data_IF_814562819635
#
_entry.id   IF_814562819635
#
_cell.length_a   1.000
_cell.length_b   1.000
_cell.length_c   1.000
_cell.angle_alpha   90.00
_cell.angle_beta   90.00
_cell.angle_gamma   90.00
#
_symmetry.space_group_name_H-M   'P 1'
#
loop_
_entity.id
_entity.type
_entity.pdbx_description
1 polymer ?
#
# COMPACT_ATOMS: atom_id res chain seq x y z
N UNK A 1 -35.48 -9.10 39.20
CA UNK A 1 -35.44 -9.28 37.56
C UNK A 1 -35.81 -8.27 37.08
N UNK A 2 -34.73 -7.36 36.16
CA UNK A 2 -34.65 -6.73 35.38
C UNK A 2 -35.37 -7.07 33.81
N UNK A 3 -37.00 -6.81 33.86
CA UNK A 3 -37.75 -6.81 32.89
C UNK A 3 -37.43 -5.64 31.80
N UNK A 4 -36.55 -6.31 30.89
CA UNK A 4 -36.29 -5.15 29.51
C UNK A 4 -37.03 -5.09 28.66
N UNK A 5 -37.91 -4.22 28.15
CA UNK A 5 -38.80 -4.80 26.86
C UNK A 5 -37.37 -4.69 25.27
N UNK A 6 -36.96 -5.81 25.17
CA UNK A 6 -36.02 -5.94 24.26
C UNK A 6 -36.24 -7.35 24.14
N UNK A 7 -36.65 -7.86 22.69
CA UNK A 7 -35.99 -9.64 22.77
C UNK A 7 -34.48 -9.92 22.14
N UNK A 8 -34.13 -9.72 23.98
CA UNK A 8 -32.92 -10.71 24.25
C UNK A 8 -32.39 -12.11 23.24
N UNK A 9 -33.33 -12.49 23.25
CA UNK A 9 -33.22 -13.67 22.08
C UNK A 9 -32.95 -14.00 20.91
N UNK A 10 -33.50 -12.88 20.03
CA UNK A 10 -32.60 -12.97 19.00
C UNK A 10 -30.78 -12.81 18.26
N UNK A 11 -31.02 -11.51 19.49
CA UNK A 11 -29.58 -10.93 19.77
C UNK A 11 -28.55 -12.21 20.21
N UNK A 12 -29.09 -13.10 21.15
CA UNK A 12 -28.39 -13.64 21.18
C UNK A 12 -28.26 -15.17 20.32
N UNK A 13 -29.53 -15.61 19.57
CA UNK A 13 -29.18 -16.48 18.40
C UNK A 13 -28.25 -15.79 17.45
N UNK A 14 -28.62 -14.92 17.30
CA UNK A 14 -27.55 -14.28 16.77
C UNK A 14 -25.49 -14.35 16.80
N UNK A 15 -25.52 -14.40 18.24
CA UNK A 15 -24.27 -14.46 18.44
C UNK A 15 -23.67 -16.01 18.55
N UNK A 16 -24.75 -16.61 18.50
CA UNK A 16 -24.99 -18.07 18.88
C UNK A 16 -24.47 -18.98 16.96
N UNK A 17 -24.87 -18.39 16.20
CA UNK A 17 -24.97 -18.79 14.89
C UNK A 17 -23.24 -18.23 14.44
N UNK A 18 -22.77 -17.12 14.99
CA UNK A 18 -21.57 -16.43 14.80
C UNK A 18 -20.55 -17.13 15.06
N UNK A 19 -20.72 -18.06 16.38
CA UNK A 19 -19.81 -19.38 17.36
C UNK A 19 -20.22 -20.27 16.27
N UNK A 20 -21.39 -20.56 15.80
CA UNK A 20 -21.32 -21.91 14.57
C UNK A 20 -20.67 -21.60 13.42
N UNK A 21 -20.30 -20.42 12.88
CA UNK A 21 -20.01 -20.03 11.60
C UNK A 21 -18.05 -20.58 11.91
N UNK A 22 -17.68 -19.62 12.51
CA UNK A 22 -16.55 -19.37 13.55
C UNK A 22 -16.27 -21.10 13.53
N UNK A 23 -17.09 -21.97 13.79
CA UNK A 23 -16.85 -23.33 14.08
C UNK A 23 -16.74 -24.28 13.01
N UNK A 24 -17.30 -23.88 11.58
CA UNK A 24 -17.46 -23.85 10.75
C UNK A 24 -18.74 -25.03 10.07
N UNK A 25 -19.90 -24.70 11.02
CA UNK A 25 -21.05 -25.50 11.58
C UNK A 25 -21.67 -24.73 10.93
N UNK A 26 -21.70 -24.10 9.66
CA UNK A 26 -22.35 -23.37 8.64
C UNK A 26 -24.19 -23.79 8.49
N UNK A 27 -24.46 -25.07 8.30
CA UNK A 27 -26.14 -25.27 8.43
C UNK A 27 -26.85 -25.21 9.49
N UNK A 28 -26.06 -25.38 10.99
CA UNK A 28 -26.45 -24.84 12.15
C UNK A 28 -26.73 -23.60 11.87
N UNK A 29 -25.58 -22.82 11.73
CA UNK A 29 -26.00 -20.99 11.96
C UNK A 29 -26.96 -20.78 10.77
N UNK A 30 -27.07 -21.24 9.54
CA UNK A 30 -28.33 -20.96 8.60
C UNK A 30 -30.05 -21.38 9.26
N UNK A 31 -29.77 -22.30 9.92
CA UNK A 31 -30.91 -22.94 10.76
C UNK A 31 -31.78 -21.91 12.00
N UNK A 32 -30.80 -21.27 12.43
CA UNK A 32 -30.89 -20.62 13.62
C UNK A 32 -31.17 -19.09 12.91
N UNK A 33 -30.33 -18.85 11.90
CA UNK A 33 -30.79 -17.11 11.07
C UNK A 33 -31.45 -17.40 10.55
N UNK A 34 -32.34 -18.44 9.66
CA UNK A 34 -33.62 -18.70 9.39
C UNK A 34 -34.99 -17.96 10.30
N UNK A 35 -34.59 -18.86 11.88
CA UNK A 35 -35.84 -18.58 12.39
C UNK A 35 -35.83 -17.26 13.28
N UNK A 36 -34.52 -16.60 12.91
CA UNK A 36 -34.67 -15.10 13.53
C UNK A 36 -35.02 -13.93 12.30
N UNK A 37 -34.72 -14.64 10.79
CA UNK A 37 -35.44 -13.69 9.74
C UNK A 37 -37.11 -13.90 10.01
N UNK A 38 -37.58 -14.88 10.41
CA UNK A 38 -38.97 -15.39 10.38
C UNK A 38 -39.70 -14.66 11.58
N UNK A 39 -38.79 -13.79 12.55
CA UNK A 39 -39.73 -13.58 13.82
C UNK A 39 -40.50 -12.28 13.32
N UNK A 40 -41.52 -12.62 14.45
CA UNK A 40 -42.75 -11.37 14.33
C UNK A 40 -42.76 -10.80 15.91
N UNK A 41 -42.71 -9.46 15.82
CA UNK A 41 -43.18 -8.79 17.19
C UNK A 41 -44.44 -9.74 17.60
N UNK A 42 -44.37 -10.04 19.03
CA UNK A 42 -45.50 -10.24 19.70
C UNK A 42 -46.58 -9.11 19.98
N UNK A 43 -47.54 -8.89 19.06
CA UNK A 43 -48.37 -8.38 19.00
C UNK A 43 -50.01 -8.48 18.98
N UNK A 44 -51.36 -8.00 19.14
CA UNK A 44 -52.30 -8.13 19.28
C UNK A 44 -52.70 -8.81 17.53
N UNK A 45 -52.38 -9.82 16.87
CA UNK A 45 -52.59 -10.38 14.95
C UNK A 45 -53.62 -9.41 14.90
N UNK A 46 -53.52 -8.11 13.59
CA UNK A 46 -54.36 -8.05 13.00
C UNK A 46 -54.37 -6.36 12.56
N UNK A 47 -53.53 -5.62 12.93
CA UNK A 47 -52.97 -4.37 13.14
C UNK A 47 -52.07 -4.35 11.75
N UNK A 48 -51.81 -3.69 10.42
CA UNK A 48 -51.27 -3.77 9.36
C UNK A 48 -49.74 -3.03 10.03
N UNK A 49 -49.41 -2.82 11.17
CA UNK A 49 -48.20 -2.67 11.62
C UNK A 49 -47.22 -2.50 10.90
N UNK A 50 -46.35 -1.70 10.73
CA UNK A 50 -44.92 -1.88 9.44
C UNK A 50 -44.25 -2.48 11.05
N UNK A 51 -43.51 -3.29 10.20
CA UNK A 51 -42.08 -4.23 11.23
C UNK A 51 -41.34 -3.20 11.87
N UNK A 52 -41.29 -3.35 13.68
CA UNK A 52 -40.35 -2.45 14.07
C UNK A 52 -38.99 -2.43 13.53
N UNK A 53 -38.63 -1.06 13.82
CA UNK A 53 -37.11 -0.55 13.23
C UNK A 53 -35.83 -1.31 14.00
N UNK A 54 -35.99 -2.01 14.92
CA UNK A 54 -34.89 -2.68 15.93
C UNK A 54 -35.12 -4.23 14.89
N UNK A 55 -36.34 -4.97 14.81
CA UNK A 55 -36.48 -6.28 14.59
C UNK A 55 -35.99 -6.11 12.61
N UNK A 56 -36.13 -4.87 12.10
CA UNK A 56 -35.63 -4.95 10.37
C UNK A 56 -33.75 -4.87 10.47
N UNK A 57 -33.34 -4.20 11.77
CA UNK A 57 -31.90 -4.17 12.25
C UNK A 57 -31.27 -5.56 12.69
N UNK A 58 -32.11 -5.87 13.23
CA UNK A 58 -31.67 -7.68 13.59
C UNK A 58 -31.58 -8.51 12.44
N UNK A 59 -32.64 -8.39 11.45
CA UNK A 59 -32.73 -9.06 10.07
C UNK A 59 -31.50 -8.83 9.44
N UNK A 60 -31.12 -8.00 9.42
CA UNK A 60 -30.09 -7.54 8.41
C UNK A 60 -29.34 -7.82 9.10
N UNK A 61 -28.55 -7.71 10.19
CA UNK A 61 -27.28 -8.31 11.03
C UNK A 61 -27.62 -10.18 10.34
N UNK A 62 -28.79 -10.54 10.76
CA UNK A 62 -29.13 -11.91 11.00
C UNK A 62 -28.75 -12.43 8.83
N UNK A 63 -28.97 -11.58 7.70
CA UNK A 63 -28.52 -11.92 6.62
C UNK A 63 -27.26 -11.87 6.60
N UNK A 64 -26.38 -10.74 7.08
CA UNK A 64 -24.96 -10.90 7.02
C UNK A 64 -24.76 -12.17 7.44
N UNK A 65 -24.59 -12.35 8.71
CA UNK A 65 -24.16 -13.45 9.52
C UNK A 65 -24.66 -14.87 8.13
N UNK A 66 -25.98 -15.42 7.63
CA UNK A 66 -26.22 -16.07 6.78
C UNK A 66 -25.43 -15.80 5.63
N UNK A 67 -25.05 -15.11 5.52
CA UNK A 67 -24.28 -14.80 3.78
C UNK A 67 -22.91 -15.25 3.87
N UNK A 68 -22.54 -14.86 5.43
CA UNK A 68 -21.21 -15.37 5.87
C UNK A 68 -20.94 -16.88 5.57
N UNK A 69 -22.47 -17.80 6.63
CA UNK A 69 -22.68 -19.05 6.08
C UNK A 69 -22.45 -19.72 4.80
N UNK A 70 -23.20 -19.04 4.01
CA UNK A 70 -23.19 -19.42 2.67
C UNK A 70 -21.86 -19.27 1.76
N UNK A 71 -21.04 -18.00 2.07
CA UNK A 71 -19.69 -18.26 1.93
C UNK A 71 -18.91 -19.03 2.43
N UNK A 72 -18.84 -19.81 3.34
CA UNK A 72 -18.45 -21.14 4.06
C UNK A 72 -18.44 -22.37 3.33
N UNK A 73 -19.85 -22.45 2.58
CA UNK A 73 -20.12 -23.36 2.06
C UNK A 73 -19.78 -23.42 0.41
N UNK A 74 -19.44 -22.44 0.01
CA UNK A 74 -19.32 -22.54 -1.24
C UNK A 74 -20.62 -21.69 -2.16
N UNK A 75 -21.33 -20.84 -1.32
CA UNK A 75 -23.15 -21.23 -2.10
C UNK A 75 -23.04 -19.40 -2.38
N UNK A 76 -22.06 -18.92 -3.10
CA UNK A 76 -21.58 -17.74 -3.46
C UNK A 76 -22.79 -16.72 -3.48
N UNK A 77 -24.06 -17.42 -4.36
CA UNK A 77 -25.13 -16.68 -4.99
C UNK A 77 -25.79 -16.73 -4.19
N UNK A 78 -26.29 -17.32 -3.17
CA UNK A 78 -27.04 -17.15 -2.12
C UNK A 78 -26.47 -16.63 -0.48
N UNK A 79 -25.09 -16.36 -0.71
CA UNK A 79 -24.48 -15.39 0.20
C UNK A 79 -24.90 -13.99 -0.41
N UNK A 80 -24.79 -13.38 -1.93
CA UNK A 80 -25.15 -12.49 -2.19
C UNK A 80 -26.16 -12.09 -1.93
N UNK A 81 -27.11 -12.93 -2.12
CA UNK A 81 -28.46 -12.21 -2.47
C UNK A 81 -28.88 -11.91 -0.92
N UNK A 82 -28.32 -12.69 0.28
CA UNK A 82 -28.17 -12.16 1.70
C UNK A 82 -28.02 -10.62 1.80
N UNK A 83 -26.65 -10.65 1.41
CA UNK A 83 -26.04 -9.39 1.36
C UNK A 83 -26.83 -8.45 0.85
N UNK A 84 -26.95 -8.53 -0.50
CA UNK A 84 -27.86 -7.85 -1.24
C UNK A 84 -28.94 -7.41 -0.48
N UNK A 85 -30.33 -8.21 0.35
CA UNK A 85 -31.34 -8.11 1.14
C UNK A 85 -31.07 -7.49 2.41
N UNK A 86 -29.85 -7.79 3.02
CA UNK A 86 -29.36 -6.73 4.28
C UNK A 86 -29.01 -5.51 4.02
N UNK A 87 -28.51 -4.98 2.82
CA UNK A 87 -28.63 -3.36 2.19
C UNK A 87 -29.79 -2.70 1.98
N UNK A 88 -30.72 -3.48 1.25
CA UNK A 88 -31.93 -3.02 1.22
C UNK A 88 -33.02 -2.54 2.45
N UNK A 89 -32.80 -3.55 2.94
CA UNK A 89 -33.21 -3.27 4.92
C UNK A 89 -32.66 -2.26 5.63
N UNK A 90 -31.17 -1.78 5.27
CA UNK A 90 -30.52 -1.31 6.30
C UNK A 90 -30.85 0.12 5.21
N UNK A 91 -31.21 0.08 3.82
CA UNK A 91 -30.92 1.39 3.66
C UNK A 91 -32.57 2.00 4.18
N UNK A 92 -33.54 1.41 3.79
CA UNK A 92 -34.80 1.71 4.70
C UNK A 92 -34.71 2.07 5.99
N UNK A 93 -34.19 1.95 6.63
CA UNK A 93 -33.90 2.13 8.06
C UNK A 93 -33.40 3.77 8.53
N UNK A 94 -32.96 4.23 7.35
CA UNK A 94 -32.07 5.84 7.66
C UNK A 94 -32.51 6.80 6.18
N UNK A 95 -32.20 8.22 7.05
CA UNK A 95 -32.21 9.18 6.10
C UNK A 95 -31.72 9.30 5.16
N UNK A 96 -31.66 9.64 3.86
CA UNK A 96 -30.57 9.61 2.71
C UNK A 96 -29.71 10.55 3.19
N UNK A 97 -28.80 10.14 3.00
CA UNK A 97 -27.22 10.95 3.31
C UNK A 97 -26.48 10.71 4.39
N UNK A 98 -27.23 10.26 5.81
CA UNK A 98 -26.27 10.09 6.90
C UNK A 98 -25.39 9.30 7.10
N UNK A 99 -24.40 9.98 7.72
CA UNK A 99 -22.85 8.99 8.69
C UNK A 99 -23.40 7.75 8.75
N UNK A 100 -24.44 7.92 10.21
CA UNK A 100 -25.45 6.69 10.47
C UNK A 100 -25.66 5.93 9.45
N UNK A 101 -26.35 6.00 8.21
CA UNK A 101 -26.22 5.05 7.01
C UNK A 101 -25.01 4.39 6.08
N UNK A 102 -24.42 5.25 6.32
CA UNK A 102 -22.83 4.97 5.47
C UNK A 102 -22.06 4.01 6.64
N UNK A 103 -22.05 3.95 7.62
CA UNK A 103 -21.75 2.89 8.68
C UNK A 103 -22.33 2.00 8.81
N UNK A 104 -24.17 1.95 8.96
CA UNK A 104 -24.31 0.72 8.60
C UNK A 104 -24.95 -0.19 7.75
N UNK A 105 -24.41 0.41 6.39
CA UNK A 105 -24.55 -0.37 5.06
C UNK A 105 -22.70 -1.29 4.67
N UNK A 106 -21.65 -0.66 5.31
CA UNK A 106 -20.05 -0.81 5.80
C UNK A 106 -19.88 -2.55 5.48
N UNK A 107 -20.65 -3.06 6.78
CA UNK A 107 -20.45 -4.26 6.68
C UNK A 107 -20.93 -5.19 5.55
N UNK A 108 -22.10 -5.18 4.98
CA UNK A 108 -22.46 -5.91 3.73
C UNK A 108 -21.73 -5.68 2.63
N UNK A 109 -22.04 -3.97 2.39
CA UNK A 109 -20.80 -3.72 1.37
C UNK A 109 -19.62 -4.16 1.52
N UNK A 110 -18.88 -4.12 2.30
CA UNK A 110 -17.23 -5.22 2.40
C UNK A 110 -17.67 -6.39 2.14
N UNK A 111 -19.10 -7.27 2.59
CA UNK A 111 -18.34 -8.58 2.08
C UNK A 111 -18.93 -8.75 0.70
N UNK A 112 -19.58 -7.86 0.19
CA UNK A 112 -20.31 -7.99 -1.41
C UNK A 112 -18.76 -7.66 -2.00
N UNK A 113 -17.84 -6.62 -1.79
CA UNK A 113 -16.36 -6.82 -2.10
C UNK A 113 -15.56 -7.85 -2.09
N UNK A 114 -15.04 -8.48 -1.12
CA UNK A 114 -14.98 -9.84 -0.99
C UNK A 114 -15.49 -10.65 -1.54
N UNK A 115 -17.09 -10.83 -2.07
CA UNK A 115 -17.40 -11.59 -2.15
C UNK A 115 -17.07 -11.97 -4.02
N UNK A 116 -16.75 -10.41 -4.73
CA UNK A 116 -15.98 -10.57 -5.99
C UNK A 116 -14.76 -10.89 -6.01
N UNK A 117 -13.88 -10.59 -5.18
CA UNK A 117 -12.74 -11.16 -5.03
C UNK A 117 -12.21 -12.40 -4.62
N UNK A 118 -13.10 -13.02 -3.92
CA UNK A 118 -13.38 -14.81 -4.01
C UNK A 118 -13.71 -15.29 -5.37
N UNK A 119 -15.03 -14.72 -5.83
CA UNK A 119 -14.71 -15.39 -7.27
C UNK A 119 -13.74 -15.03 -8.24
N UNK A 120 -13.15 -14.20 -8.56
CA UNK A 120 -11.86 -13.88 -9.18
C UNK A 120 -11.00 -14.55 -8.87
N UNK A 121 -10.31 -15.04 -7.62
CA UNK A 121 -9.80 -15.88 -7.05
C UNK A 121 -9.71 -17.65 -7.17
N UNK A 122 -10.99 -17.74 -6.99
CA UNK A 122 -11.59 -19.27 -7.39
C UNK A 122 -11.16 -19.88 -9.16
N UNK A 123 -11.28 -18.82 -10.04
CA UNK A 123 -10.95 -18.63 -11.39
C UNK A 123 -9.43 -18.71 -11.50
N UNK A 124 -8.45 -18.19 -11.00
CA UNK A 124 -7.33 -18.09 -10.95
C UNK A 124 -6.69 -19.29 -10.58
N UNK A 125 -7.01 -20.07 -9.44
CA UNK A 125 -6.67 -20.69 -8.74
C UNK A 125 -7.19 -22.33 -9.38
N UNK A 126 -8.12 -22.31 -9.99
CA UNK A 126 -8.60 -23.43 -10.69
C UNK A 126 -7.87 -23.15 -12.03
N UNK A 127 -7.41 -22.16 -12.85
CA UNK A 127 -6.88 -22.56 -13.58
C UNK A 127 -5.07 -22.87 -13.54
N UNK A 128 -4.67 -22.24 -12.33
CA UNK A 128 -3.55 -22.83 -11.96
C UNK A 128 -2.89 -24.28 -11.67
N UNK A 129 -4.36 -24.70 -11.23
CA UNK A 129 -4.49 -26.07 -10.66
C UNK A 129 -4.23 -26.95 -11.80
N UNK A 130 -4.79 -26.84 -12.72
CA UNK A 130 -4.90 -27.45 -14.12
C UNK A 130 -3.81 -27.57 -14.47
N UNK A 131 -2.79 -26.71 -15.05
CA UNK A 131 -1.17 -26.27 -15.23
C UNK A 131 0.00 -27.40 -15.04
N UNK A 132 -0.12 -28.37 -16.15
CA UNK A 132 0.99 -29.16 -16.07
C UNK A 132 2.31 -29.04 -16.00
N UNK A 133 3.17 -29.35 -15.12
CA UNK A 133 4.63 -28.95 -14.68
C UNK A 133 5.72 -28.68 -16.15
N UNK A 134 5.21 -29.03 -16.68
CA UNK A 134 5.93 -28.60 -18.52
C UNK A 134 5.23 -27.47 -19.16
N UNK A 135 4.08 -26.73 -19.06
CA UNK A 135 3.48 -25.66 -19.45
C UNK A 135 3.53 -24.23 -18.56
N UNK A 136 3.43 -25.07 -17.42
CA UNK A 136 3.61 -23.66 -16.33
C UNK A 136 3.93 -22.76 -16.42
N UNK A 137 5.07 -22.57 -16.96
CA UNK A 137 6.18 -21.66 -17.55
C UNK A 137 5.85 -20.36 -17.92
N UNK A 138 5.67 -21.12 -19.07
CA UNK A 138 4.70 -20.29 -20.60
C UNK A 138 3.21 -19.84 -19.91
N UNK A 139 2.65 -20.64 -19.26
CA UNK A 139 1.39 -20.40 -18.85
C UNK A 139 1.28 -19.12 -18.06
N UNK A 140 2.32 -18.78 -17.36
CA UNK A 140 2.10 -18.18 -16.09
C UNK A 140 2.81 -16.84 -17.01
N UNK A 141 3.49 -16.74 -17.60
CA UNK A 141 4.03 -15.44 -18.50
C UNK A 141 2.66 -14.72 -18.83
N UNK A 142 1.45 -15.67 -19.48
CA UNK A 142 0.16 -15.31 -20.22
C UNK A 142 -0.72 -15.46 -19.54
N UNK A 143 -0.54 -15.25 -17.99
CA UNK A 143 -1.79 -15.55 -17.05
C UNK A 143 -2.63 -14.33 -17.34
N UNK A 144 -1.83 -12.85 -17.75
CA UNK A 144 -2.88 -11.59 -17.50
C UNK A 144 -3.71 -11.50 -18.84
N UNK A 145 -3.45 -12.13 -19.80
CA UNK A 145 -4.20 -12.57 -21.52
C UNK A 145 -4.97 -13.38 -20.78
N UNK A 146 -4.86 -14.69 -20.28
CA UNK A 146 -6.17 -15.58 -19.90
C UNK A 146 -6.93 -15.27 -18.98
N UNK A 147 -6.43 -14.37 -18.01
CA UNK A 147 -7.53 -13.21 -16.87
C UNK A 147 -8.66 -12.30 -17.86
N UNK A 148 -7.34 -11.31 -18.84
CA UNK A 148 -8.58 -10.58 -19.60
C UNK A 148 -9.59 -10.96 -20.75
N UNK A 149 -9.60 -12.71 -20.50
CA UNK A 149 -10.02 -13.42 -21.55
C UNK A 149 -11.71 -13.96 -20.55
N UNK A 150 -10.86 -14.10 -19.47
CA UNK A 150 -11.78 -14.51 -18.21
C UNK A 150 -12.77 -13.25 -17.35
N UNK A 151 -12.34 -11.99 -17.73
CA UNK A 151 -12.75 -10.98 -17.54
C UNK A 151 -12.13 -10.04 -16.32
N UNK A 152 -11.52 -10.70 -15.80
CA UNK A 152 -10.34 -10.69 -14.91
C UNK A 152 -8.62 -9.89 -15.25
N UNK A 153 -8.60 -8.69 -14.55
CA UNK A 153 -7.61 -7.78 -15.07
C UNK A 153 -6.63 -8.57 -13.76
N UNK A 154 -5.27 -8.68 -14.10
CA UNK A 154 -4.02 -9.41 -13.49
C UNK A 154 -2.62 -8.78 -13.80
N UNK A 155 -2.01 -8.42 -12.85
CA UNK A 155 -1.04 -8.03 -12.32
C UNK A 155 0.17 -9.22 -11.60
N UNK A 156 0.57 -9.75 -11.87
CA UNK A 156 1.88 -10.74 -11.70
C UNK A 156 3.05 -10.73 -11.87
N UNK A 157 3.43 -11.34 -10.75
CA UNK A 157 5.31 -11.31 -10.89
C UNK A 157 5.54 -12.49 -10.15
N UNK A 158 6.47 -13.32 -10.85
CA UNK A 158 7.32 -14.27 -10.49
C UNK A 158 8.59 -14.24 -9.13
N UNK A 159 8.78 -14.57 -8.32
CA UNK A 159 9.05 -14.34 -6.83
C UNK A 159 10.84 -14.81 -7.51
N UNK A 160 11.95 -13.42 -7.39
CA UNK A 160 12.70 -13.82 -7.41
C UNK A 160 13.79 -15.27 -7.02
N UNK A 161 14.39 -16.15 -7.32
CA UNK A 161 14.67 -17.67 -6.89
C UNK A 161 16.37 -17.24 -7.42
N UNK A 162 16.92 -17.05 -6.31
CA UNK A 162 18.38 -16.96 -6.32
C UNK A 162 19.22 -17.90 -6.08
N UNK A 163 18.70 -18.85 -5.29
CA UNK A 163 19.05 -19.89 -4.22
C UNK A 163 18.91 -21.25 -4.86
N UNK A 164 18.34 -21.40 -5.68
CA UNK A 164 18.05 -22.69 -6.65
C UNK A 164 17.14 -23.58 -6.29
N UNK A 165 16.91 -24.27 -4.90
CA UNK A 165 16.15 -25.01 -4.00
C UNK A 165 14.66 -24.67 -3.46
N UNK A 166 14.21 -23.03 -3.61
CA UNK A 166 13.26 -22.46 -3.08
C UNK A 166 12.11 -22.47 -3.92
N UNK A 167 10.61 -22.90 -3.82
CA UNK A 167 9.48 -23.30 -4.62
C UNK A 167 9.18 -21.81 -5.38
N UNK A 168 8.56 -22.58 -6.34
CA UNK A 168 8.11 -21.59 -7.69
C UNK A 168 7.11 -20.84 -6.91
N UNK A 169 7.50 -19.14 -6.52
CA UNK A 169 6.20 -18.43 -6.00
C UNK A 169 5.99 -17.32 -6.97
N UNK A 170 4.49 -17.39 -7.23
CA UNK A 170 3.85 -16.22 -7.95
C UNK A 170 2.59 -15.26 -7.21
N UNK A 171 3.18 -14.33 -7.36
CA UNK A 171 2.18 -12.77 -6.83
C UNK A 171 1.36 -12.71 -7.70
N UNK A 172 0.14 -12.60 -7.13
CA UNK A 172 -0.90 -12.10 -7.82
C UNK A 172 -1.85 -11.09 -7.59
N UNK A 173 -1.75 -9.85 -8.16
CA UNK A 173 -2.75 -8.96 -7.76
C UNK A 173 -4.07 -8.58 -8.85
N UNK A 174 -4.98 -9.00 -8.39
CA UNK A 174 -6.07 -9.08 -9.58
C UNK A 174 -7.55 -8.63 -9.15
N UNK A 175 -7.91 -8.05 -10.15
CA UNK A 175 -9.50 -6.84 -10.07
C UNK A 175 -10.56 -8.16 -11.12
N UNK A 176 -11.73 -8.38 -11.09
CA UNK A 176 -12.91 -9.11 -11.53
C UNK A 176 -13.95 -8.03 -12.13
N UNK A 177 -13.04 -6.76 -12.43
CA UNK A 177 -13.72 -5.30 -12.72
C UNK A 177 -12.53 -4.90 -13.87
N UNK A 178 -12.69 -6.07 -14.66
CA UNK A 178 -11.72 -5.69 -16.25
C UNK A 178 -11.73 -4.24 -16.81
N UNK A 179 -12.62 -3.17 -16.53
CA UNK A 179 -12.73 -2.06 -16.96
C UNK A 179 -12.54 -0.95 -16.27
N UNK A 180 -11.87 -0.58 -14.90
CA UNK A 180 -11.36 0.00 -13.93
C UNK A 180 -9.58 0.22 -14.19
N UNK A 181 -9.31 1.12 -15.08
CA UNK A 181 -8.18 1.95 -15.48
C UNK A 181 -8.24 2.60 -14.24
N UNK A 182 -6.89 2.18 -13.11
CA UNK A 182 -6.56 2.88 -12.04
C UNK A 182 -6.18 2.10 -10.57
N UNK A 183 -5.59 0.87 -10.80
CA UNK A 183 -4.84 0.72 -9.25
C UNK A 183 -5.47 -0.06 -8.17
N UNK A 184 -7.34 -0.21 -8.56
CA UNK A 184 -7.67 -0.85 -6.84
C UNK A 184 -7.79 -2.58 -7.36
N UNK A 185 -7.47 -2.91 -6.60
CA UNK A 185 -7.75 -5.01 -6.80
C UNK A 185 -8.65 -5.14 -5.62
N UNK A 186 -8.86 -6.29 -6.33
CA UNK A 186 -9.76 -6.78 -5.45
C UNK A 186 -9.30 -8.21 -4.32
N UNK A 187 -8.16 -8.48 -4.54
CA UNK A 187 -7.21 -8.89 -3.90
C UNK A 187 -5.47 -9.47 -3.82
N UNK A 188 -4.75 -10.05 -3.37
CA UNK A 188 -3.60 -9.93 -3.33
C UNK A 188 -3.37 -11.40 -3.63
N UNK A 189 -3.09 -12.63 -4.02
CA UNK A 189 -2.72 -13.58 -3.69
C UNK A 189 -1.40 -14.25 -4.38
N UNK A 190 -0.66 -15.02 -3.26
CA UNK A 190 0.53 -15.94 -3.42
C UNK A 190 0.09 -16.99 -3.64
N UNK A 191 0.85 -17.68 -4.94
CA UNK A 191 0.45 -18.71 -5.64
C UNK A 191 1.99 -19.61 -5.47
N UNK A 192 2.13 -20.80 -4.74
CA UNK A 192 3.22 -21.66 -4.63
C UNK A 192 3.46 -22.61 -5.29
N UNK A 193 4.80 -23.42 -5.68
CA UNK A 193 4.31 -25.03 -6.08
C UNK A 193 5.90 -25.54 -5.09
N UNK A 194 5.71 -26.31 -4.48
CA UNK A 194 6.49 -27.45 -3.81
C UNK A 194 6.47 -28.80 -4.19
N UNK A 195 7.05 -29.46 -4.20
CA UNK A 195 6.70 -30.94 -3.79
C UNK A 195 5.28 -31.65 -3.68
N UNK A 196 5.10 -30.87 -2.75
CA UNK A 196 3.34 -31.65 -2.36
C UNK A 196 2.49 -31.01 -3.19
N UNK A 197 2.83 -29.96 -3.96
CA UNK A 197 1.89 -29.65 -5.28
C UNK A 197 1.75 -27.84 -4.93
N UNK A 198 0.23 -27.24 -5.94
CA UNK A 198 0.34 -26.12 -5.71
C UNK A 198 -0.57 -26.10 -4.24
N UNK A 199 -0.05 -25.11 -3.87
CA UNK A 199 -0.39 -24.37 -2.36
C UNK A 199 -0.71 -22.75 -3.30
N UNK A 200 -1.52 -22.03 -2.02
CA UNK A 200 -2.11 -20.50 -2.72
C UNK A 200 -2.58 -19.87 -1.11
N UNK A 201 -2.56 -18.55 -1.21
CA UNK A 201 -3.02 -18.13 -0.10
C UNK A 201 -3.60 -16.57 -0.77
N UNK A 202 -4.83 -15.95 0.36
CA UNK A 202 -5.31 -14.64 -0.48
C UNK A 202 -5.38 -13.84 0.76
N UNK A 203 -5.03 -12.43 0.45
CA UNK A 203 -5.60 -11.38 0.90
C UNK A 203 -6.57 -10.33 0.12
N UNK A 204 -8.13 -10.84 0.64
CA UNK A 204 -9.00 -9.72 0.05
C UNK A 204 -8.75 -8.19 0.51
N UNK A 205 -8.74 -7.32 -0.79
CA UNK A 205 -8.79 -6.05 -0.50
C UNK A 205 -9.62 -5.36 0.40
N UNK A 206 -11.08 -6.30 0.57
CA UNK A 206 -11.89 -5.99 1.23
C UNK A 206 -11.99 -5.89 2.77
N UNK A 207 -10.66 -6.70 3.00
CA UNK A 207 -9.98 -6.83 4.53
C UNK A 207 -8.90 -6.47 5.23
N UNK A 208 -8.68 -5.15 4.18
CA UNK A 208 -7.51 -4.50 4.61
C UNK A 208 -7.08 -3.94 5.75
N UNK A 209 -8.38 -3.94 6.78
CA UNK A 209 -7.91 -3.68 7.96
C UNK A 209 -7.34 -4.65 9.22
N UNK A 210 -7.59 -5.88 8.87
CA UNK A 210 -6.88 -7.26 9.36
C UNK A 210 -5.24 -7.28 8.96
N UNK A 211 -4.88 -7.04 7.54
CA UNK A 211 -3.60 -7.69 7.03
C UNK A 211 -2.68 -6.02 6.60
N UNK A 212 -3.31 -5.11 6.15
CA UNK A 212 -2.95 -3.62 6.05
C UNK A 212 -2.47 -3.84 4.32
N UNK A 213 -2.93 -5.04 3.57
CA UNK A 213 -3.18 -4.87 2.01
C UNK A 213 -4.75 -3.78 1.61
N UNK A 214 -3.71 -2.67 1.58
CA UNK A 214 -4.73 -1.96 0.75
C UNK A 214 -5.30 -2.07 -0.87
N UNK A 215 -5.96 -1.91 -1.17
CA UNK A 215 -6.52 -2.11 -3.06
C UNK A 215 -5.59 -1.59 -3.88
N UNK A 216 -4.81 -0.88 -3.39
CA UNK A 216 -4.05 0.46 -3.99
C UNK A 216 -2.77 -0.49 -4.30
N UNK A 217 -2.39 -1.64 -3.37
CA UNK A 217 -1.20 -2.16 -3.60
C UNK A 217 -0.86 -2.91 -4.32
N UNK A 218 0.18 -3.07 -5.17
CA UNK A 218 0.57 -3.78 -6.28
C UNK A 218 2.38 -4.17 -6.34
N UNK A 219 2.50 -5.26 -6.59
CA UNK A 219 3.69 -5.93 -6.44
C UNK A 219 4.12 -5.63 -7.26
N UNK A 220 5.67 -4.90 -7.20
CA UNK A 220 6.39 -4.68 -8.27
C UNK A 220 7.84 -5.41 -8.19
N UNK A 221 8.03 -5.93 -7.43
CA UNK A 221 9.46 -6.91 -7.47
C UNK A 221 9.77 -7.86 -6.07
N UNK A 222 10.16 -9.03 -6.47
CA UNK A 222 9.68 -9.80 -5.08
C UNK A 222 11.02 -10.90 -5.23
N UNK A 223 11.52 -11.01 -4.21
CA UNK A 223 13.30 -12.02 -4.09
C UNK A 223 12.53 -13.29 -2.67
N UNK A 224 13.03 -14.27 -3.01
CA UNK A 224 12.80 -15.48 -2.33
C UNK A 224 14.18 -15.57 -2.03
N UNK A 225 14.26 -16.07 -0.48
CA UNK A 225 15.48 -16.55 0.19
C UNK A 225 15.50 -17.70 1.16
N UNK A 226 16.90 -18.07 1.71
CA UNK A 226 16.72 -18.92 3.29
C UNK A 226 16.63 -18.25 4.26
N UNK A 227 15.62 -17.94 5.02
CA UNK A 227 15.58 -17.31 6.22
C UNK A 227 16.06 -18.07 7.35
N UNK A 228 15.89 -17.77 9.04
CA UNK A 228 16.62 -18.26 9.93
C UNK A 228 16.06 -19.96 9.75
N UNK A 229 17.00 -21.38 10.54
CA UNK A 229 16.20 -22.18 10.62
C UNK A 229 15.44 -22.97 9.19
N UNK A 230 16.41 -22.64 7.83
CA UNK A 230 15.63 -22.50 6.83
C UNK A 230 14.50 -22.31 6.51
N UNK A 231 13.94 -21.93 7.30
CA UNK A 231 12.42 -21.18 6.54
C UNK A 231 12.56 -20.45 5.59
N UNK A 232 11.80 -20.61 4.18
CA UNK A 232 11.68 -20.11 2.82
C UNK A 232 10.86 -18.68 3.21
N UNK A 233 11.57 -17.34 3.05
CA UNK A 233 11.53 -15.52 3.53
C UNK A 233 10.93 -15.56 2.11
N UNK A 234 10.23 -14.92 2.14
CA UNK A 234 10.00 -13.88 0.79
C UNK A 234 9.90 -12.18 1.20
N UNK A 235 11.10 -11.39 0.25
CA UNK A 235 10.96 -9.72 0.25
C UNK A 235 9.83 -9.75 -0.42
N UNK A 236 8.98 -8.71 -0.62
CA UNK A 236 7.94 -8.15 -1.53
C UNK A 236 7.86 -6.51 -1.29
N UNK A 237 8.13 -5.94 -2.36
CA UNK A 237 8.41 -4.60 -2.99
C UNK A 237 6.93 -4.21 -3.66
N UNK A 238 6.11 -3.53 -2.87
CA UNK A 238 4.44 -2.86 -3.42
C UNK A 238 4.61 -1.75 -3.94
N UNK A 239 4.09 -1.38 -4.97
CA UNK A 239 3.70 0.17 -5.01
C UNK A 239 2.71 0.20 -3.55
N UNK A 240 2.41 1.41 -3.30
CA UNK A 240 1.51 1.04 -1.96
C UNK A 240 0.57 2.48 -2.86
N UNK A 241 0.62 3.07 -4.02
CA UNK A 241 -0.43 4.16 -4.84
C UNK A 241 -0.57 4.05 -6.07
N UNK A 242 -1.05 2.43 -6.45
CA UNK A 242 -1.22 2.73 -7.95
C UNK A 242 -2.04 2.75 -8.40
N UNK A 243 -2.02 3.43 -9.63
CA UNK A 243 -3.44 4.67 -10.00
C UNK A 243 -3.24 6.16 -9.59
N UNK A 244 -2.43 6.23 -8.89
CA UNK A 244 -2.41 8.06 -8.34
C UNK A 244 -1.11 8.70 -9.92
N UNK A 245 -0.65 10.06 -9.51
CA UNK A 245 -0.42 10.52 -10.47
C UNK A 245 1.06 10.23 -11.48
N UNK A 246 1.80 8.74 -11.36
CA UNK A 246 2.72 8.09 -12.16
C UNK A 246 4.14 8.00 -11.22
N UNK A 247 4.12 7.80 -10.26
CA UNK A 247 5.83 7.26 -9.57
C UNK A 247 4.81 6.30 -8.39
N UNK A 248 5.57 5.28 -8.38
CA UNK A 248 5.31 4.44 -7.17
C UNK A 248 6.13 5.32 -5.94
N UNK A 249 5.38 4.64 -4.77
CA UNK A 249 5.87 4.39 -3.43
C UNK A 249 5.57 3.72 -3.02
N UNK A 250 7.07 2.51 -2.69
CA UNK A 250 7.63 1.66 -2.67
C UNK A 250 7.20 1.45 -1.06
N UNK A 251 6.25 0.54 -0.42
CA UNK A 251 6.57 -0.20 0.51
C UNK A 251 6.73 -1.68 0.59
N UNK A 252 7.53 -1.74 1.31
CA UNK A 252 8.50 -3.27 1.52
C UNK A 252 8.25 -4.13 2.54
N UNK A 253 7.75 -5.62 2.31
CA UNK A 253 7.45 -6.43 3.40
C UNK A 253 8.36 -7.68 3.55
N UNK A 254 8.28 -8.44 4.31
CA UNK A 254 9.25 -9.07 4.74
C UNK A 254 8.37 -10.46 5.05
N UNK A 255 8.06 -11.15 4.17
CA UNK A 255 7.35 -13.20 4.80
C UNK A 255 8.33 -13.97 5.51
N UNK A 256 7.96 -14.94 6.28
CA UNK A 256 8.13 -16.08 6.57
C UNK A 256 7.27 -16.96 5.98
N UNK A 257 7.65 -18.59 5.64
CA UNK A 257 6.40 -19.52 5.33
C UNK A 257 6.43 -20.05 6.85
N UNK A 258 5.56 -20.38 7.22
CA UNK A 258 5.48 -20.82 8.56
C UNK A 258 3.96 -21.71 8.77
N UNK A 259 3.71 -23.03 9.02
CA UNK A 259 2.75 -23.82 9.33
C UNK A 259 1.91 -24.10 7.62
N UNK A 260 2.74 -23.67 6.68
CA UNK A 260 2.09 -23.55 5.33
C UNK A 260 1.23 -22.21 4.96
N UNK A 261 1.35 -21.67 5.90
CA UNK A 261 1.11 -20.04 5.24
C UNK A 261 2.07 -18.82 5.34
N UNK A 262 1.77 -17.96 4.59
CA UNK A 262 3.04 -16.70 4.60
C UNK A 262 2.19 -15.64 5.56
N UNK A 263 3.53 -15.70 6.68
CA UNK A 263 3.08 -14.04 7.61
C UNK A 263 4.00 -13.10 7.60
N UNK A 264 3.40 -11.80 7.64
CA UNK A 264 4.54 -11.19 7.28
C UNK A 264 4.84 -10.49 8.63
N UNK A 265 6.25 -10.43 8.51
CA UNK A 265 7.38 -10.89 9.65
C UNK A 265 7.65 -9.50 9.88
N UNK A 266 7.74 -8.42 8.86
CA UNK A 266 8.06 -7.28 8.84
C UNK A 266 7.67 -6.43 8.11
N UNK A 267 7.15 -4.99 8.11
CA UNK A 267 6.41 -3.74 7.12
C UNK A 267 7.12 -2.91 6.88
N UNK A 268 7.47 -2.30 6.21
CA UNK A 268 8.12 -0.80 5.75
C UNK A 268 6.66 -0.03 6.34
N UNK A 269 5.65 -0.15 6.53
CA UNK A 269 4.33 0.99 6.51
C UNK A 269 4.10 0.91 8.50
N UNK A 270 5.02 -0.19 9.19
CA UNK A 270 4.80 0.19 10.45
C UNK A 270 5.46 1.28 10.93
N UNK A 271 5.28 1.91 11.76
CA UNK A 271 5.56 3.92 12.12
C UNK A 271 6.88 3.63 12.62
N UNK A 272 7.36 2.36 13.40
CA UNK A 272 8.79 2.59 14.03
C UNK A 272 10.00 2.22 12.68
N UNK A 273 9.74 2.00 11.94
CA UNK A 273 10.43 1.56 10.73
C UNK A 273 10.81 2.90 9.97
N UNK A 274 10.38 4.38 10.08
CA UNK A 274 10.57 5.22 9.62
C UNK A 274 11.42 5.22 8.25
N UNK A 275 10.25 4.30 7.46
CA UNK A 275 10.58 4.42 6.15
C UNK A 275 10.09 5.64 5.45
N UNK A 276 11.08 5.92 4.54
CA UNK A 276 10.52 7.62 3.48
C UNK A 276 8.85 7.39 2.90
N UNK A 277 7.90 7.43 3.03
CA UNK A 277 6.65 7.92 2.02
C UNK A 277 7.20 8.68 1.36
N UNK A 278 7.97 8.37 0.29
CA UNK A 278 8.45 9.42 -0.78
C UNK A 278 8.50 8.52 -2.18
N UNK A 279 8.54 9.17 -3.06
CA UNK A 279 8.65 8.78 -4.46
C UNK A 279 9.82 7.99 -4.78
N UNK A 280 9.98 6.91 -4.98
CA UNK A 280 11.03 6.04 -4.77
C UNK A 280 11.32 4.50 -5.57
N UNK A 281 11.91 3.88 -5.62
CA UNK A 281 12.30 2.77 -6.58
C UNK A 281 13.37 2.41 -5.44
N UNK A 282 12.92 1.18 -5.09
CA UNK A 282 13.81 0.14 -4.36
C UNK A 282 13.83 -1.04 -4.66
N UNK A 283 15.55 -1.66 -4.43
CA UNK A 283 15.73 -2.63 -5.05
C UNK A 283 16.70 -3.46 -4.17
N UNK A 284 16.45 -4.93 -4.51
CA UNK A 284 17.28 -5.85 -3.50
C UNK A 284 18.56 -5.60 -3.86
N UNK A 285 19.67 -5.37 -3.07
CA UNK A 285 20.72 -5.22 -3.47
C UNK A 285 22.09 -6.21 -2.71
N UNK A 286 21.54 -6.83 -1.77
CA UNK A 286 22.43 -7.92 -0.71
C UNK A 286 22.23 -9.03 -1.31
N UNK A 287 22.92 -10.04 -0.77
CA UNK A 287 22.81 -11.61 -0.64
C UNK A 287 21.21 -11.74 0.03
N UNK A 288 20.76 -12.25 -1.16
CA UNK A 288 19.42 -13.04 -0.23
C UNK A 288 18.56 -11.43 -0.01
N UNK A 289 17.69 -11.70 1.44
CA UNK A 289 17.33 -10.18 1.81
C UNK A 289 17.99 -9.53 2.72
N UNK A 290 19.27 -9.43 2.40
CA UNK A 290 20.14 -8.80 3.71
C UNK A 290 20.23 -7.28 3.68
N UNK A 291 19.77 -6.47 2.29
CA UNK A 291 19.65 -5.48 2.10
C UNK A 291 19.04 -4.74 1.09
N UNK A 292 18.60 -3.96 1.11
CA UNK A 292 17.75 -2.84 -0.06
C UNK A 292 18.23 -1.33 -0.29
N UNK A 293 18.20 -1.54 -1.36
CA UNK A 293 18.98 0.28 -2.07
C UNK A 293 17.37 1.20 -2.13
N UNK A 294 17.31 2.08 -1.36
CA UNK A 294 16.52 2.95 -1.90
C UNK A 294 16.53 4.22 -2.77
N UNK A 295 16.40 4.32 -3.90
CA UNK A 295 16.54 5.63 -4.46
C UNK A 295 15.43 6.62 -5.13
N UNK A 296 15.41 7.44 -4.52
CA UNK A 296 14.15 8.24 -4.78
C UNK A 296 14.37 10.12 -4.78
N UNK A 297 13.35 10.97 -4.68
CA UNK A 297 13.68 12.45 -4.45
C UNK A 297 12.82 12.79 -3.26
N UNK A 298 13.18 14.07 -2.69
CA UNK A 298 12.98 14.34 -2.11
C UNK A 298 11.52 15.38 -1.98
N UNK A 299 10.86 15.43 -2.68
CA UNK A 299 9.63 16.17 -3.20
C UNK A 299 8.31 15.89 -1.82
N UNK A 300 8.26 16.82 -1.25
CA UNK A 300 7.76 16.93 0.16
C UNK A 300 8.21 16.41 1.67
N UNK A 301 9.32 16.34 1.23
CA UNK A 301 10.33 16.06 2.69
C UNK A 301 10.67 16.84 3.29
N UNK A 302 10.77 16.59 4.57
CA UNK A 302 10.21 17.87 5.76
C UNK A 302 12.04 18.25 6.26
N UNK A 303 12.88 18.92 5.32
CA UNK A 303 14.20 18.97 5.68
C UNK A 303 14.48 20.59 6.20
N UNK A 304 13.36 21.39 5.83
CA UNK A 304 13.42 22.78 6.02
C UNK A 304 14.19 23.40 4.76
N UNK A 305 14.32 22.43 3.94
CA UNK A 305 15.04 23.25 2.61
C UNK A 305 13.95 22.95 1.53
N UNK A 306 12.52 22.66 1.67
CA UNK A 306 11.32 22.60 0.99
C UNK A 306 11.13 24.10 0.51
N UNK A 307 10.75 23.82 -0.93
CA UNK A 307 9.88 25.56 -1.12
C UNK A 307 10.48 26.53 -1.62
N UNK A 308 11.85 25.96 -1.43
CA UNK A 308 13.33 27.00 -2.23
C UNK A 308 12.38 27.70 -3.51
N UNK A 309 12.52 26.49 -4.29
CA UNK A 309 12.10 26.42 -5.72
C UNK A 309 10.88 25.67 -5.84
N UNK A 310 10.04 25.93 -6.64
CA UNK A 310 9.01 25.48 -7.30
C UNK A 310 9.07 23.74 -7.90
N UNK A 311 9.32 23.02 -6.79
CA UNK A 311 9.36 21.28 -7.42
C UNK A 311 8.25 20.93 -7.60
N UNK A 312 8.08 20.27 -8.96
CA UNK A 312 6.98 19.66 -9.74
C UNK A 312 7.07 18.43 -10.48
N UNK A 313 6.05 17.25 -10.55
CA UNK A 313 6.24 16.52 -11.58
C UNK A 313 7.22 16.08 -12.57
N UNK A 314 7.09 17.61 -13.66
CA UNK A 314 8.08 18.19 -14.79
C UNK A 314 9.42 18.64 -14.78
N UNK A 315 9.45 18.80 -13.07
CA UNK A 315 10.23 19.71 -12.67
C UNK A 315 11.58 19.34 -11.85
N UNK A 316 12.23 20.32 -11.43
CA UNK A 316 13.66 19.32 -10.58
C UNK A 316 12.90 18.94 -9.01
N UNK A 317 14.14 17.73 -8.41
CA UNK A 317 14.03 17.45 -7.90
C UNK A 317 15.26 17.39 -6.93
N UNK A 318 15.43 17.62 -5.73
CA UNK A 318 16.58 17.03 -5.18
C UNK A 318 16.60 15.49 -4.64
N UNK A 319 17.65 14.77 -5.19
CA UNK A 319 17.41 12.95 -4.63
C UNK A 319 18.20 12.60 -3.87
N UNK A 320 17.77 11.19 -3.84
CA UNK A 320 18.90 10.81 -2.36
C UNK A 320 18.86 9.03 -2.97
N UNK A 321 19.74 8.84 -2.11
CA UNK A 321 20.30 6.94 -1.94
C UNK A 321 20.12 6.89 -0.81
N UNK A 322 18.96 5.50 -0.09
CA UNK A 322 19.37 4.87 1.08
C UNK A 322 19.30 3.54 1.07
N UNK A 323 20.38 3.21 2.08
CA UNK A 323 20.45 1.84 2.20
C UNK A 323 19.90 1.38 3.64
N UNK A 324 19.22 0.32 3.24
CA UNK A 324 18.38 -0.26 4.62
C UNK A 324 19.02 -1.77 4.71
N UNK A 325 19.74 -2.22 6.08
CA UNK A 325 19.87 -3.47 6.05
C UNK A 325 19.15 -3.83 7.06
N UNK A 326 18.76 -5.17 6.93
CA UNK A 326 17.91 -6.56 7.74
C UNK A 326 18.80 -6.75 8.99
N UNK A 327 18.77 -6.33 10.19
CA UNK A 327 19.35 -6.75 11.76
C UNK A 327 19.52 -7.79 11.71
N UNK A 328 20.61 -8.33 11.13
CA UNK A 328 20.87 -9.93 12.12
C UNK A 328 21.08 -10.07 13.62
N UNK A 329 20.23 -10.70 13.75
CA UNK A 329 19.88 -11.22 15.65
C UNK A 329 19.33 -11.00 16.56
N UNK A 330 19.38 -11.35 17.10
CA UNK A 330 18.24 -10.99 18.45
C UNK A 330 19.09 -9.80 19.66
N UNK A 331 19.54 -8.68 18.96
CA UNK A 331 19.38 -7.56 20.02
C UNK A 331 18.37 -7.25 20.67
N UNK A 332 18.32 -8.20 22.27
CA UNK A 332 16.76 -7.93 23.01
C UNK A 332 16.87 -6.45 23.41
N UNK A 333 15.99 -5.76 22.56
CA UNK A 333 15.45 -4.06 23.22
C UNK A 333 14.54 -4.56 24.07
N UNK A 334 14.32 -3.79 24.72
CA UNK A 334 13.55 -3.69 26.58
C UNK A 334 12.15 -2.98 25.23
N UNK A 335 10.84 -4.26 26.10
CA UNK A 335 9.56 -3.81 25.27
C UNK A 335 9.27 -4.23 24.16
N UNK A 336 9.11 -5.32 23.76
CA UNK A 336 8.16 -5.86 22.87
C UNK A 336 8.20 -6.12 21.66
N UNK A 337 9.47 -5.51 21.24
CA UNK A 337 9.83 -6.28 19.43
C UNK A 337 10.50 -7.24 19.32
N UNK A 338 9.98 -8.10 18.49
CA UNK A 338 10.26 -9.75 18.20
C UNK A 338 11.24 -9.48 17.17
N UNK A 339 12.63 -10.14 17.88
CA UNK A 339 13.54 -10.80 17.29
C UNK A 339 13.93 -10.05 15.83
N UNK A 340 15.55 -9.79 15.16
CA UNK A 340 16.11 -10.02 14.24
C UNK A 340 15.62 -9.88 12.84
N UNK A 341 14.69 -9.29 11.98
CA UNK A 341 14.23 -9.69 11.43
C UNK A 341 13.51 -7.74 10.59
N UNK A 342 13.66 -6.70 11.38
CA UNK A 342 13.73 -5.40 11.11
C UNK A 342 15.07 -4.96 10.09
N UNK A 343 14.69 -4.06 9.55
CA UNK A 343 15.46 -3.11 8.03
C UNK A 343 15.83 -1.90 8.96
N UNK A 344 17.02 -1.99 9.58
CA UNK A 344 17.34 -0.12 9.67
C UNK A 344 17.77 0.28 8.74
N UNK A 345 17.77 1.68 8.64
CA UNK A 345 18.27 2.91 7.56
C UNK A 345 20.33 3.10 8.09
N UNK A 346 20.94 2.54 7.40
CA UNK A 346 22.35 2.34 7.53
C UNK A 346 23.04 3.31 7.25
N UNK A 347 22.64 4.08 5.88
CA UNK A 347 22.83 4.98 4.88
C UNK A 347 21.82 6.20 4.38
N UNK A 348 21.48 7.59 4.25
CA UNK A 348 20.91 8.58 3.62
C UNK A 348 21.66 9.47 3.32
N UNK A 349 22.08 9.48 1.93
CA UNK A 349 22.82 10.19 1.21
C UNK A 349 21.80 11.04 0.36
N UNK A 350 22.55 12.59 -0.12
CA UNK A 350 21.33 13.15 -1.02
C UNK A 350 22.77 13.20 -2.05
N UNK A 351 22.03 13.08 -3.44
CA UNK A 351 22.67 12.84 -5.04
C UNK A 351 23.49 14.20 -5.18
N UNK A 352 24.51 14.71 -4.85
CA UNK A 352 24.93 15.38 -5.31
C UNK A 352 24.66 16.13 -6.82
N UNK A 353 24.13 17.29 -7.32
CA UNK A 353 23.33 18.28 -8.05
C UNK A 353 23.82 19.30 -8.34
N UNK A 354 23.66 20.26 -9.49
CA UNK A 354 23.77 21.90 -9.46
C UNK A 354 22.51 21.98 -8.97
N UNK A 355 21.45 21.53 -9.12
CA UNK A 355 20.48 21.60 -7.86
C UNK A 355 20.34 21.80 -6.88
N UNK A 356 20.81 20.13 -6.21
CA UNK A 356 21.00 20.52 -4.96
C UNK A 356 22.24 21.25 -4.04
N UNK A 357 22.99 21.65 -4.95
CA UNK A 357 23.87 22.50 -4.81
C UNK A 357 23.41 24.36 -4.46
N UNK A 358 22.31 23.99 -5.35
CA UNK A 358 21.84 25.45 -5.46
C UNK A 358 20.88 25.99 -4.09
N UNK A 359 20.05 25.03 -3.81
CA UNK A 359 18.96 24.55 -3.11
C UNK A 359 19.86 24.89 -1.69
N UNK A 360 20.98 24.27 -1.19
CA UNK A 360 21.89 24.30 -0.02
C UNK A 360 22.48 25.29 0.15
N UNK A 361 23.20 25.76 -0.54
CA UNK A 361 23.60 27.82 -1.16
C UNK A 361 22.52 28.71 -0.68
N UNK A 362 21.27 28.70 -1.35
CA UNK A 362 20.39 29.54 -1.23
C UNK A 362 19.80 29.70 0.42
N UNK A 363 19.75 28.41 0.95
CA UNK A 363 19.26 28.25 2.32
C UNK A 363 20.14 28.82 3.27
N UNK A 364 21.68 28.59 3.26
CA UNK A 364 23.04 28.72 3.61
C UNK A 364 23.11 30.32 3.78
N UNK A 365 22.73 31.07 2.61
CA UNK A 365 22.97 32.58 2.82
C UNK A 365 21.71 33.01 3.22
N UNK A 366 20.35 32.30 3.14
CA UNK A 366 19.03 33.04 3.74
C UNK A 366 18.87 32.71 5.13
N UNK A 367 19.42 31.53 5.97
CA UNK A 367 19.47 32.07 7.36
C UNK A 367 20.70 32.10 8.07
N UNK A 368 21.76 33.44 6.77
CA UNK A 368 22.98 33.70 7.49
C UNK A 368 23.57 32.93 8.11
N UNK A 369 24.23 31.64 7.51
CA UNK A 369 24.97 30.64 7.87
C UNK A 369 26.04 30.42 6.37
N UNK A 370 26.79 31.92 7.05
CA UNK A 370 27.83 31.85 5.73
C UNK A 370 29.28 30.77 5.61
N UNK A 371 29.52 30.14 6.70
CA UNK A 371 30.78 29.00 7.05
C UNK A 371 29.91 28.17 6.10
N UNK A 372 28.49 27.50 6.11
CA UNK A 372 27.87 26.47 5.24
C UNK A 372 27.41 27.05 3.60
N UNK A 373 27.23 28.25 3.44
CA UNK A 373 27.53 29.06 1.91
C UNK A 373 28.84 28.43 1.30
N UNK A 374 29.95 28.90 2.29
CA UNK A 374 30.80 28.98 1.74
C UNK A 374 31.54 27.40 0.59
N UNK A 375 30.54 26.53 1.33
CA UNK A 375 31.31 25.08 0.62
C UNK A 375 30.92 24.40 -0.41
N UNK A 376 29.87 25.70 -0.90
CA UNK A 376 28.50 25.24 -2.02
C UNK A 376 29.09 26.27 -3.55
N UNK A 377 30.27 27.25 -3.09
CA UNK A 377 31.25 27.89 -4.14
C UNK A 377 32.31 27.79 -4.36
N UNK A 378 33.01 28.29 -5.53
CA UNK A 378 34.93 28.18 -5.87
C UNK A 378 35.47 29.39 -5.25
N UNK A 379 34.64 30.06 -4.90
CA UNK A 379 35.21 31.45 -4.08
C UNK A 379 34.19 32.22 -3.70
N UNK A 380 34.77 32.57 -2.01
CA UNK A 380 34.01 33.31 -1.24
C UNK A 380 33.40 34.32 -1.92
N UNK A 381 33.79 35.22 -2.80
CA UNK A 381 33.03 36.34 -3.72
C UNK A 381 32.23 36.22 -4.07
N UNK A 382 31.51 35.07 -4.20
CA UNK A 382 30.16 34.76 -4.96
C UNK A 382 29.21 34.81 -3.96
N UNK A 383 29.81 33.80 -2.72
CA UNK A 383 28.22 35.14 -1.58
C UNK A 383 27.90 36.02 -1.50
N UNK A 384 28.78 37.27 -1.55
CA UNK A 384 28.45 38.61 -1.92
C UNK A 384 27.98 39.06 -2.75
N UNK A 385 28.31 38.36 -4.30
CA UNK A 385 27.59 38.58 -5.10
C UNK A 385 26.19 38.07 -5.48
N UNK A 386 25.90 36.70 -4.99
CA UNK A 386 24.51 36.07 -4.95
C UNK A 386 23.54 37.08 -3.47
N UNK A 387 24.35 38.04 -2.96
CA UNK A 387 23.28 39.06 -1.90
C UNK A 387 23.24 39.87 -2.91
N UNK A 388 23.93 40.32 -3.64
CA UNK A 388 24.35 41.82 -4.84
C UNK A 388 22.57 41.44 -5.82
N UNK A 389 22.78 39.78 -6.32
CA UNK A 389 21.89 39.61 -7.27
C UNK A 389 20.24 39.47 -6.71
N UNK A 390 19.91 39.44 -5.01
CA UNK A 390 19.14 39.48 -4.42
C UNK A 390 18.45 37.56 -4.53
N UNK A 391 19.54 36.36 -4.15
CA UNK A 391 19.99 35.22 -4.12
C UNK A 391 19.45 34.94 -2.97
N UNK A 392 18.71 35.92 -2.16
CA UNK A 392 18.54 35.66 -0.30
C UNK A 392 16.60 35.48 -0.22
N UNK A 393 16.16 34.48 0.57
CA UNK A 393 14.76 34.48 0.75
C UNK A 393 14.73 35.16 2.34
N UNK A 394 13.68 35.58 2.31
CA UNK A 394 12.95 36.26 3.34
C UNK A 394 11.65 36.57 3.54
N UNK A 395 10.80 35.92 3.80
CA UNK A 395 10.70 34.83 4.80
C UNK A 395 11.41 33.13 3.57
N UNK A 396 11.96 32.45 3.89
CA UNK A 396 12.24 31.13 3.23
C UNK A 396 10.90 30.23 2.98
N UNK A 397 11.02 29.80 2.18
CA UNK A 397 10.17 29.18 0.96
C UNK A 397 9.35 29.61 0.30
N UNK A 398 10.09 30.53 -0.60
CA UNK A 398 9.38 31.68 -1.55
C UNK A 398 8.58 30.80 -3.27
N UNK A 399 9.07 29.59 -3.02
CA UNK A 399 8.83 28.65 -4.19
C UNK A 399 9.14 29.59 -5.52
N UNK A 400 10.54 29.97 -5.42
CA UNK A 400 10.79 30.35 -7.07
C UNK A 400 11.19 29.24 -8.52
N UNK A 401 11.04 29.94 -9.48
CA UNK A 401 10.37 29.15 -10.34
C UNK A 401 12.08 29.21 -10.82
N UNK A 402 12.83 27.74 -11.84
CA UNK A 402 13.86 28.27 -12.80
C UNK A 402 13.48 27.06 -13.74
N UNK A 403 14.10 27.55 -14.56
CA UNK A 403 14.54 26.95 -15.72
C UNK A 403 15.57 26.11 -16.57
N UNK A 404 15.75 25.37 -16.83
CA UNK A 404 16.96 24.68 -17.31
C UNK A 404 17.02 24.71 -19.01
N UNK A 405 18.35 24.71 -19.53
CA UNK A 405 18.50 24.45 -20.70
C UNK A 405 18.70 23.28 -21.57
N UNK A 406 18.64 22.03 -20.39
CA UNK A 406 17.71 20.70 -21.30
C UNK A 406 17.45 19.68 -20.11
N UNK A 407 17.01 18.91 -20.32
CA UNK A 407 16.78 17.72 -19.40
C UNK A 407 18.12 17.54 -18.37
N UNK A 408 18.44 17.64 -18.75
CA UNK A 408 19.80 17.48 -17.81
C UNK A 408 20.55 18.74 -17.13
N UNK A 409 20.42 19.73 -17.13
CA UNK A 409 20.56 21.07 -16.48
C UNK A 409 20.31 20.91 -15.09
N UNK A 410 19.41 20.22 -14.51
CA UNK A 410 18.78 19.58 -13.02
C UNK A 410 20.10 19.16 -12.67
N UNK A 411 20.97 18.16 -13.36
CA UNK A 411 22.19 17.62 -12.62
C UNK A 411 23.42 18.67 -12.70
N UNK A 412 23.56 19.20 -13.87
CA UNK A 412 24.49 19.83 -14.04
C UNK A 412 24.51 21.34 -14.08
N UNK A 413 23.60 22.03 -14.60
CA UNK A 413 23.35 23.42 -14.66
C UNK A 413 24.06 23.61 -16.05
N UNK A 414 23.81 24.72 -16.19
CA UNK A 414 23.33 26.48 -15.77
C UNK A 414 21.96 26.00 -15.31
N UNK A 415 21.68 27.10 -14.62
CA UNK A 415 20.36 26.75 -13.48
C UNK A 415 19.67 28.65 -13.89
N UNK A 416 18.85 28.61 -14.36
CA UNK A 416 18.34 30.20 -14.51
C UNK A 416 16.98 30.17 -13.49
N UNK A 417 17.11 31.28 -12.75
CA UNK A 417 16.11 31.90 -12.08
C UNK A 417 15.13 32.96 -12.70
N UNK A 418 13.88 32.25 -12.71
CA UNK A 418 12.83 32.87 -14.05
C UNK A 418 11.46 33.32 -12.87
N UNK A 419 11.30 33.77 -11.91
CA UNK A 419 10.83 34.51 -10.77
C UNK A 419 11.67 34.50 -9.30
N UNK A 420 10.64 35.61 -8.78
CA UNK A 420 11.05 35.74 -7.25
C UNK A 420 12.26 37.63 -7.87
N UNK A 421 12.54 37.72 -6.58
CA UNK A 421 13.48 38.81 -6.62
C UNK A 421 14.96 38.87 -7.14
N UNK A 422 15.56 37.27 -7.52
CA UNK A 422 16.44 36.78 -8.37
C UNK A 422 16.48 36.53 -9.84
N UNK A 423 14.81 37.03 -10.22
CA UNK A 423 14.52 36.66 -11.44
C UNK A 423 15.72 37.10 -12.89
N UNK A 424 15.97 36.34 -13.76
CA UNK A 424 16.84 36.88 -14.46
C UNK A 424 18.66 36.39 -14.23
N UNK A 425 18.95 35.92 -13.40
CA UNK A 425 19.75 35.57 -12.56
C UNK A 425 20.55 33.91 -13.11
N UNK A 426 21.50 33.82 -13.72
CA UNK A 426 22.14 32.79 -13.82
C UNK A 426 22.94 31.84 -13.53
N UNK A 427 23.08 30.46 -12.82
CA UNK A 427 23.98 30.27 -12.04
C UNK A 427 24.62 29.22 -12.63
N UNK A 428 26.19 28.69 -13.06
CA UNK A 428 27.26 27.69 -13.65
C UNK A 428 27.77 26.94 -12.51
N UNK A 429 28.25 26.02 -12.40
CA UNK A 429 28.55 24.85 -11.77
C UNK A 429 29.98 24.17 -12.57
N UNK A 430 30.37 23.85 -11.39
CA UNK A 430 31.56 22.48 -11.54
C UNK A 430 31.78 21.74 -11.05
N UNK A 431 31.86 20.37 -11.19
CA UNK A 431 31.93 19.22 -10.52
C UNK A 431 33.34 18.79 -10.09
N UNK A 432 33.76 18.86 -8.59
CA UNK A 432 34.82 18.11 -8.08
C UNK A 432 34.76 17.46 -6.91
N UNK A 433 35.59 16.08 -7.18
CA UNK A 433 35.47 14.94 -6.04
C UNK A 433 34.26 15.23 -6.01
N UNK A 434 33.58 14.14 -6.63
CA UNK A 434 31.90 13.71 -6.54
C UNK A 434 30.69 15.11 -6.02
N UNK A 435 30.94 16.46 -5.99
CA UNK A 435 30.58 17.45 -5.78
C UNK A 435 30.59 18.62 -6.42
N UNK A 436 28.72 19.24 -6.80
CA UNK A 436 28.83 20.22 -7.70
C UNK A 436 29.56 21.63 -6.73
N UNK A 437 29.86 22.54 -7.12
CA UNK A 437 30.10 23.90 -6.53
C UNK A 437 30.00 25.03 -7.58
N UNK A 438 29.19 25.59 -7.25
CA UNK A 438 28.66 27.07 -7.87
C UNK A 438 30.25 28.13 -8.23
N UNK A 439 30.07 27.83 -9.08
CA UNK A 439 31.72 28.60 -9.93
C UNK A 439 31.24 29.87 -10.41
N UNK A 440 30.21 30.66 -11.09
CA UNK A 440 29.72 31.88 -11.69
C UNK A 440 28.07 32.11 -11.46
N UNK A 441 27.68 33.69 -11.04
CA UNK A 441 27.01 34.17 -11.15
C UNK A 441 26.44 35.51 -11.40
N UNK A 442 25.98 34.91 -12.65
CA UNK A 442 25.58 36.48 -13.44
C UNK A 442 24.29 36.68 -13.35
N UNK A 443 23.37 38.09 -13.66
CA UNK A 443 22.31 38.47 -14.48
C UNK A 443 22.61 39.09 -16.10
#
# INVERSE_FOLDING_TARGET
>A
SLKGDYPQDYRFKIIKARAYNDLGQYQKAIKILNDVLKAKEPGPSGSGQEEPAYLKKIKAEALIDMGKSYEGLRQYDEAEDCYRKSLEITESLFEEDSIEKTLALMPAGKALRRLKGVRGYEKIIGYLSSLKPEERWQKIQDIDKWGRDQGISINHLLAENTEGDLPLTLLVDFTSDSQVLGGYVDGHAIFWWDKDGLHSQVFYSADDDEHGFSPTFTAMDARLSTGPNNAVEMGVIYDSATGGSGSPIPAYRLFRLEDGEWKVIWSSSHPSARWPNVRARVSFTGQGLSELTMEGDLWGFKDGKEDIFMESNPGPHRRFVARWVRESGTKGTSEGAASGDGYVLTKFDVVPSAYNTLVNFIYAVSTGDESEAEKWVTDKALIDRAKELKLVQNPLGQRWQIDFSDPSGERRGPIRIISGPAEGVEISFIEKGGQYLISEIKK
#
